data_IF_339727001251
#
_entry.id   IF_339727001251
#
_cell.length_a   1.000
_cell.length_b   1.000
_cell.length_c   1.000
_cell.angle_alpha   90.00
_cell.angle_beta   90.00
_cell.angle_gamma   90.00
#
_symmetry.space_group_name_H-M   'P 1'
#
loop_
_entity.id
_entity.type
_entity.pdbx_description
1 polymer ?
#
# COMPACT_ATOMS: atom_id res chain seq x y z
N UNK A 1 -17.29 -4.37 3.41
CA UNK A 1 -15.81 -3.80 3.52
C UNK A 1 -14.80 -2.36 2.90
N UNK A 2 -15.97 -2.35 2.94
CA UNK A 2 -15.65 -0.64 1.63
C UNK A 2 -15.41 0.29 2.62
N UNK A 3 -15.66 1.10 3.47
CA UNK A 3 -15.10 1.67 4.58
C UNK A 3 -13.70 2.26 5.17
N UNK A 4 -13.13 1.08 5.13
CA UNK A 4 -11.33 1.11 5.44
C UNK A 4 -10.32 1.61 3.84
N UNK A 5 -10.79 0.92 2.89
CA UNK A 5 -9.87 0.68 1.92
C UNK A 5 -9.58 2.54 1.40
N UNK A 6 -10.57 3.75 1.87
CA UNK A 6 -10.36 4.78 1.07
C UNK A 6 -9.39 5.42 2.30
N UNK A 7 -9.22 4.85 3.53
CA UNK A 7 -8.81 5.00 4.76
C UNK A 7 -6.85 4.88 4.27
N UNK A 8 -6.95 3.70 3.73
CA UNK A 8 -5.57 2.94 3.55
C UNK A 8 -4.89 3.55 3.13
N UNK A 9 -5.65 3.94 1.55
CA UNK A 9 -5.17 4.93 0.99
C UNK A 9 -4.26 6.36 1.12
N UNK A 10 -5.40 6.98 1.93
CA UNK A 10 -4.94 8.20 2.65
C UNK A 10 -3.79 7.91 3.70
N UNK A 11 -3.65 6.61 4.62
CA UNK A 11 -2.51 6.39 5.30
C UNK A 11 -1.72 6.00 4.79
N UNK A 12 -1.93 5.55 3.33
CA UNK A 12 -0.39 5.21 2.57
C UNK A 12 0.60 6.31 1.74
N UNK A 13 -0.08 7.84 1.81
CA UNK A 13 -0.03 8.91 1.00
C UNK A 13 0.94 9.43 2.66
N UNK A 14 0.39 9.36 3.56
CA UNK A 14 1.40 10.15 4.56
C UNK A 14 2.66 9.52 5.06
N UNK A 15 3.60 10.11 4.03
CA UNK A 15 4.94 9.29 4.06
C UNK A 15 5.76 9.75 5.12
N UNK A 16 5.71 10.62 5.80
CA UNK A 16 6.27 10.64 6.84
C UNK A 16 5.81 10.06 8.17
N UNK A 17 5.07 9.01 8.33
CA UNK A 17 4.80 8.50 9.10
C UNK A 17 5.52 6.73 8.55
N UNK A 18 5.62 6.23 10.12
CA UNK A 18 5.67 4.58 10.03
C UNK A 18 4.87 4.35 10.12
N UNK A 19 4.66 2.09 9.38
CA UNK A 19 4.18 1.13 9.49
C UNK A 19 3.38 1.32 10.80
N UNK A 20 3.58 1.27 11.84
CA UNK A 20 3.14 1.43 13.21
C UNK A 20 2.53 2.77 13.53
N UNK A 21 2.79 4.23 12.75
CA UNK A 21 1.57 4.56 13.21
C UNK A 21 0.35 4.85 12.37
N UNK A 22 0.75 4.46 11.26
CA UNK A 22 -0.08 3.91 10.10
C UNK A 22 -1.26 3.38 10.97
N UNK A 23 -0.69 1.73 11.04
CA UNK A 23 -1.56 1.22 11.67
C UNK A 23 -2.40 1.96 13.39
N UNK A 24 -1.56 2.72 14.23
CA UNK A 24 -2.29 3.08 15.02
C UNK A 24 -3.78 4.29 14.73
N UNK A 25 -3.72 5.12 13.31
CA UNK A 25 -4.25 5.38 12.97
C UNK A 25 -5.75 5.07 12.65
N UNK A 26 -5.41 3.82 11.79
CA UNK A 26 -6.26 2.84 11.07
C UNK A 26 -7.17 2.47 12.20
N UNK A 27 -6.70 2.05 13.37
CA UNK A 27 -7.50 1.80 14.45
C UNK A 27 -8.36 2.67 15.32
N UNK A 28 -8.06 3.92 15.10
CA UNK A 28 -8.86 5.16 15.86
C UNK A 28 -9.67 5.21 15.01
N UNK A 29 -9.63 5.17 13.61
CA UNK A 29 -10.64 6.32 12.77
C UNK A 29 -10.97 5.01 12.18
N UNK A 30 -12.44 5.79 11.94
CA UNK A 30 -13.54 4.81 11.15
C UNK A 30 -13.45 5.25 9.63
N UNK A 31 -12.97 6.38 8.95
CA UNK A 31 -13.38 6.71 7.69
C UNK A 31 -12.48 7.73 7.10
N UNK A 32 -12.57 8.14 5.92
CA UNK A 32 -11.82 9.27 5.20
C UNK A 32 -12.03 10.79 5.87
N UNK A 33 -13.56 10.66 6.06
CA UNK A 33 -13.67 12.50 6.56
C UNK A 33 -13.20 12.44 8.03
N UNK A 34 -12.88 11.62 9.44
CA UNK A 34 -11.89 11.93 10.06
C UNK A 34 -10.81 12.50 10.23
N UNK A 35 -10.42 11.68 9.15
CA UNK A 35 -8.87 12.32 8.38
C UNK A 35 -8.87 13.61 8.48
N UNK A 36 -9.47 14.35 7.50
CA UNK A 36 -10.01 15.45 6.98
C UNK A 36 -10.05 16.14 8.37
N UNK A 37 -10.63 15.80 9.22
CA UNK A 37 -11.21 16.84 10.24
C UNK A 37 -10.17 16.95 11.70
N UNK A 38 -8.80 15.89 11.44
CA UNK A 38 -8.04 16.02 12.35
C UNK A 38 -7.57 17.56 12.09
N UNK A 39 -7.00 17.90 13.56
CA UNK A 39 -5.94 18.99 13.71
C UNK A 39 -4.94 18.24 13.72
N UNK A 40 -3.61 19.28 13.30
CA UNK A 40 -2.21 18.79 13.59
C UNK A 40 -2.17 17.98 14.82
N UNK A 41 -2.27 18.84 16.13
CA UNK A 41 -2.39 18.25 17.34
C UNK A 41 -2.74 16.85 17.91
N UNK A 42 -3.86 16.85 16.76
CA UNK A 42 -4.45 15.63 17.30
C UNK A 42 -3.82 14.14 16.21
N UNK A 43 -3.76 14.59 14.68
CA UNK A 43 -2.75 13.70 14.28
C UNK A 43 -1.50 13.57 15.10
N UNK A 44 -0.76 14.27 16.33
CA UNK A 44 0.55 13.96 16.96
C UNK A 44 0.15 13.25 18.21
N UNK A 45 -1.11 13.27 18.62
CA UNK A 45 -1.57 12.59 19.79
C UNK A 45 -1.55 11.42 19.49
N UNK A 46 -2.61 10.92 17.63
CA UNK A 46 -2.73 9.73 17.60
C UNK A 46 -1.43 8.96 17.26
N UNK A 47 -0.50 9.66 16.68
CA UNK A 47 0.31 8.73 15.53
C UNK A 47 1.66 8.71 16.43
N UNK A 48 1.59 9.77 18.25
CA UNK A 48 2.90 9.64 19.02
C UNK A 48 4.29 10.45 18.41
N UNK A 49 4.05 11.10 16.49
CA UNK A 49 5.16 11.48 16.32
C UNK A 49 4.86 13.00 16.41
N UNK A 50 5.78 13.63 16.60
CA UNK A 50 6.13 15.30 16.70
C UNK A 50 6.34 15.56 14.90
N UNK A 51 5.60 16.44 14.97
CA UNK A 51 5.16 16.89 13.42
C UNK A 51 5.09 18.22 13.04
N UNK A 52 5.71 18.65 12.22
CA UNK A 52 5.80 19.72 11.18
C UNK A 52 4.72 20.44 11.19
N UNK A 53 3.88 21.53 11.29
CA UNK A 53 2.51 22.34 11.02
C UNK A 53 2.61 22.25 9.33
N UNK A 54 4.04 22.17 8.17
CA UNK A 54 4.30 22.33 6.73
C UNK A 54 3.99 20.80 6.44
N UNK A 55 4.04 19.40 7.55
CA UNK A 55 3.44 18.21 6.52
C UNK A 55 2.25 17.82 6.91
N UNK A 56 1.43 18.63 7.74
CA UNK A 56 -0.41 18.07 7.16
C UNK A 56 -0.95 19.45 6.79
N UNK A 57 -1.63 18.73 5.41
CA UNK A 57 -2.75 19.46 4.94
C UNK A 57 -3.52 18.24 4.30
N UNK A 58 -5.26 18.76 5.05
CA UNK A 58 -5.71 17.71 5.01
C UNK A 58 -6.72 17.85 3.31
N UNK A 59 -6.70 18.96 3.03
CA UNK A 59 -7.42 19.18 1.96
C UNK A 59 -6.59 18.96 0.78
N UNK A 60 -5.30 18.89 0.43
CA UNK A 60 -4.67 18.48 -0.25
C UNK A 60 -4.17 16.69 -0.23
N UNK A 61 -4.33 16.09 0.88
CA UNK A 61 -4.47 15.00 1.11
C UNK A 61 -5.56 14.30 0.07
N UNK A 62 -6.87 14.83 0.35
CA UNK A 62 -7.97 14.67 0.12
C UNK A 62 -8.10 14.06 -1.59
N UNK A 63 -8.06 15.75 -1.95
CA UNK A 63 -7.52 15.90 -3.35
C UNK A 63 -6.84 14.69 -4.29
N UNK A 64 -5.95 14.45 -3.33
CA UNK A 64 -4.88 13.05 -3.82
C UNK A 64 -5.61 11.86 -3.98
N UNK A 65 -6.03 11.47 -2.32
CA UNK A 65 -7.24 10.42 -2.65
C UNK A 65 -8.03 9.71 -3.45
N UNK A 66 -8.99 10.91 -3.62
CA UNK A 66 -9.66 11.04 -4.78
C UNK A 66 -8.96 10.68 -6.14
N UNK A 67 -7.89 11.20 -6.43
CA UNK A 67 -7.61 10.85 -7.89
C UNK A 67 -6.93 9.58 -7.57
N UNK A 68 -6.30 9.32 -6.59
CA UNK A 68 -6.21 7.58 -6.85
C UNK A 68 -7.23 6.68 -6.84
N UNK A 69 -8.18 7.13 -5.88
CA UNK A 69 -9.40 6.17 -5.70
C UNK A 69 -9.78 5.54 -7.40
N UNK A 70 -9.90 7.01 -8.19
CA UNK A 70 -10.59 7.10 -9.59
C UNK A 70 -9.45 5.87 -10.64
N UNK A 71 -8.27 6.68 -10.48
CA UNK A 71 -7.12 5.78 -11.10
C UNK A 71 -7.24 4.23 -10.65
N UNK A 72 -7.43 3.66 -9.60
CA UNK A 72 -7.80 2.22 -8.90
C UNK A 72 -8.92 1.78 -9.53
N UNK A 73 -9.75 2.94 -9.78
CA UNK A 73 -11.02 2.04 -10.40
C UNK A 73 -10.66 1.59 -12.22
N UNK A 74 -10.44 2.97 -12.62
CA UNK A 74 -9.70 3.12 -13.90
C UNK A 74 -9.22 1.81 -14.43
N UNK A 75 -8.09 1.42 -13.48
CA UNK A 75 -7.04 0.26 -13.83
C UNK A 75 -7.20 -0.62 -13.04
N UNK A 76 -7.86 -1.23 -12.51
CA UNK A 76 -8.95 -2.64 -11.86
C UNK A 76 -8.00 -2.48 -10.70
N UNK A 77 -7.24 -1.29 -10.02
CA UNK A 77 -6.07 -1.93 -8.50
C UNK A 77 -6.60 -1.69 -7.45
N UNK A 78 -6.42 -2.99 -6.87
CA UNK A 78 -7.34 -3.06 -5.53
C UNK A 78 -6.12 -2.80 -4.19
N UNK A 79 -6.35 -2.80 -3.00
CA UNK A 79 -5.59 -2.18 -1.80
C UNK A 79 -5.94 -3.28 -1.12
N UNK A 80 -4.44 -3.44 -0.41
CA UNK A 80 -4.92 -4.68 1.01
C UNK A 80 -3.44 -3.63 2.28
N UNK A 81 -3.99 -3.69 3.72
CA UNK A 81 -3.42 -3.05 4.22
C UNK A 81 -2.99 -4.63 5.17
N UNK A 82 -1.20 -4.32 5.75
CA UNK A 82 -1.11 -5.27 6.78
C UNK A 82 -1.68 -5.79 7.94
N UNK A 83 -2.68 -5.21 8.15
CA UNK A 83 -3.96 -6.00 9.37
C UNK A 83 -4.64 -6.63 8.41
N UNK A 84 -4.70 -6.51 6.94
CA UNK A 84 -5.81 -7.29 6.50
C UNK A 84 -5.08 -9.45 6.49
N UNK A 85 -5.47 -10.14 6.35
CA UNK A 85 -6.18 -11.40 6.05
C UNK A 85 -5.29 -11.89 4.74
N UNK A 86 -6.03 -10.91 3.79
CA UNK A 86 -5.13 -11.32 2.09
C UNK A 86 -3.84 -10.63 2.32
N UNK A 87 -3.51 -10.06 2.72
CA UNK A 87 -1.98 -9.49 3.17
C UNK A 87 -1.08 -10.96 3.03
N UNK A 88 0.02 -10.80 1.71
CA UNK A 88 1.42 -11.55 2.15
C UNK A 88 1.71 -12.20 3.59
N UNK A 89 2.17 -12.94 4.19
CA UNK A 89 2.74 -13.30 5.52
C UNK A 89 4.10 -13.02 5.11
N UNK A 90 4.77 -13.23 3.88
CA UNK A 90 6.08 -13.06 4.25
C UNK A 90 6.80 -11.46 3.87
N UNK A 91 5.73 -10.62 3.26
CA UNK A 91 6.00 -8.93 3.69
C UNK A 91 5.76 -8.74 4.79
N UNK A 92 5.12 -9.10 5.74
CA UNK A 92 5.34 -9.08 7.10
C UNK A 92 6.79 -9.68 7.75
N UNK A 93 7.46 -9.56 7.71
CA UNK A 93 8.89 -10.65 7.93
C UNK A 93 10.12 -9.11 7.55
N UNK A 94 9.70 -8.77 6.41
CA UNK A 94 11.12 -7.87 5.69
C UNK A 94 10.70 -6.33 6.65
N UNK A 95 11.84 -6.07 6.64
CA UNK A 95 11.94 -4.67 7.62
C UNK A 95 12.02 -3.29 6.49
N UNK A 96 12.13 -2.23 6.20
CA UNK A 96 10.99 -2.02 7.09
C UNK A 96 9.51 -2.62 6.40
N UNK A 97 8.33 -3.15 7.26
CA UNK A 97 6.92 -3.55 6.74
C UNK A 97 6.18 -2.52 5.78
N UNK A 98 5.85 -2.96 4.94
CA UNK A 98 5.10 -2.26 3.67
C UNK A 98 3.45 -1.94 4.48
N UNK A 99 3.17 -0.59 5.04
CA UNK A 99 1.74 -0.65 5.51
C UNK A 99 0.50 -1.02 4.62
N UNK A 100 0.91 -0.74 3.35
CA UNK A 100 -0.19 -1.57 2.26
C UNK A 100 0.56 -1.66 0.57
N UNK A 101 -0.37 -2.63 0.10
CA UNK A 101 -0.20 -3.54 -0.89
C UNK A 101 -1.05 -3.06 -1.98
N UNK A 102 -0.70 -2.22 -3.06
CA UNK A 102 -1.25 -2.49 -4.11
C UNK A 102 -1.19 -3.32 -5.16
N UNK A 103 -2.52 -4.06 -5.69
CA UNK A 103 -1.79 -5.17 -6.69
C UNK A 103 -3.27 -5.56 -8.02
N UNK A 104 -2.77 -5.80 -8.54
CA UNK A 104 -4.86 -6.11 -9.60
C UNK A 104 -4.74 -7.50 -9.98
N UNK A 105 -5.39 -8.08 -10.27
CA UNK A 105 -5.33 -9.72 -10.41
C UNK A 105 -5.76 -10.47 -9.07
N UNK A 106 -5.75 -11.85 -8.52
CA UNK A 106 -5.42 -12.51 -7.88
C UNK A 106 -4.41 -12.10 -6.77
N UNK A 107 -4.42 -11.62 -5.49
CA UNK A 107 -3.61 -11.69 -4.76
C UNK A 107 -3.23 -12.64 -3.54
N UNK A 108 -4.26 -13.84 -3.72
CA UNK A 108 -4.19 -15.49 -3.28
C UNK A 108 -3.07 -15.75 -4.09
N UNK A 109 -2.61 -15.55 -5.17
CA UNK A 109 -1.34 -16.24 -5.89
C UNK A 109 -0.19 -16.11 -4.88
N UNK A 110 0.42 -14.83 -4.32
CA UNK A 110 0.68 -15.11 -3.42
C UNK A 110 0.95 -15.62 -1.87
N UNK A 111 0.14 -16.67 -1.41
CA UNK A 111 0.11 -17.28 -0.51
C UNK A 111 0.65 -18.74 -1.12
N UNK A 112 0.76 -18.93 -2.33
CA UNK A 112 1.49 -20.36 -2.89
C UNK A 112 2.83 -19.85 -2.99
N UNK A 113 3.78 -20.81 -2.89
CA UNK A 113 5.37 -20.96 -3.32
C UNK A 113 5.59 -20.01 -4.49
N UNK A 114 6.44 -18.79 -3.84
CA UNK A 114 6.69 -17.74 -4.99
C UNK A 114 8.05 -17.78 -5.28
N UNK A 115 8.58 -17.45 -6.35
CA UNK A 115 9.96 -17.67 -6.95
C UNK A 115 10.24 -16.08 -7.11
N UNK A 116 10.94 -15.28 -6.77
CA UNK A 116 11.37 -13.91 -7.25
C UNK A 116 12.52 -13.63 -8.58
N UNK A 117 11.80 -13.46 -9.51
CA UNK A 117 12.78 -12.65 -10.63
C UNK A 117 13.10 -11.78 -10.97
N UNK A 118 14.87 -11.89 -10.21
CA UNK A 118 15.15 -10.00 -10.29
C UNK A 118 16.22 -9.71 -11.32
N UNK A 119 16.93 -8.99 -11.89
CA UNK A 119 17.80 -8.57 -13.00
C UNK A 119 17.69 -6.84 -12.86
N UNK A 120 18.68 -6.53 -13.94
CA UNK A 120 18.56 -5.16 -14.19
C UNK A 120 17.97 -4.35 -14.48
N UNK A 121 17.78 -3.09 -14.33
CA UNK A 121 17.09 -1.93 -15.07
C UNK A 121 16.94 -1.68 -16.19
N UNK A 122 17.87 -2.11 -16.91
CA UNK A 122 18.07 -1.80 -18.27
C UNK A 122 18.19 -3.09 -18.62
N UNK A 123 17.56 -4.21 -18.93
CA UNK A 123 17.96 -5.15 -19.80
C UNK A 123 17.89 -4.79 -21.41
N UNK A 124 18.91 -6.08 -21.82
CA UNK A 124 18.98 -6.46 -23.46
C UNK A 124 17.91 -7.15 -23.83
N UNK A 125 17.57 -7.21 -24.76
CA UNK A 125 16.40 -7.66 -25.30
C UNK A 125 16.52 -9.66 -25.38
N UNK A 126 17.79 -10.17 -25.11
CA UNK A 126 18.09 -11.33 -24.63
C UNK A 126 17.48 -11.52 -23.13
N UNK A 127 17.93 -10.88 -22.27
CA UNK A 127 17.79 -11.17 -21.29
C UNK A 127 16.50 -10.59 -20.84
N UNK A 128 15.86 -9.89 -21.41
CA UNK A 128 13.82 -9.69 -21.16
C UNK A 128 13.28 -10.84 -21.43
N UNK A 129 13.86 -11.36 -23.11
CA UNK A 129 13.25 -12.58 -23.19
C UNK A 129 13.49 -14.04 -22.49
N UNK A 130 14.76 -14.17 -21.98
CA UNK A 130 14.87 -15.14 -20.70
C UNK A 130 13.97 -14.73 -19.71
N UNK A 131 13.88 -13.43 -19.19
CA UNK A 131 12.90 -13.31 -18.09
C UNK A 131 11.64 -13.70 -18.12
N UNK A 132 11.59 -13.63 -19.26
CA UNK A 132 9.73 -13.57 -19.91
C UNK A 132 9.44 -15.14 -19.39
N UNK A 133 10.80 -15.69 -20.61
CA UNK A 133 10.24 -17.31 -21.00
C UNK A 133 10.38 -18.12 -19.74
N UNK A 134 11.36 -17.99 -18.70
CA UNK A 134 11.69 -18.72 -17.67
C UNK A 134 10.40 -18.31 -16.28
N UNK A 135 9.74 -16.83 -16.30
CA UNK A 135 8.96 -16.47 -15.55
C UNK A 135 7.21 -17.09 -16.08
N UNK A 136 7.18 -17.50 -17.47
CA UNK A 136 6.04 -18.48 -18.01
C UNK A 136 6.38 -19.63 -17.46
N UNK A 137 7.21 -20.42 -18.00
CA UNK A 137 7.33 -21.56 -17.77
C UNK A 137 7.03 -22.66 -16.29
N UNK A 138 7.63 -21.31 -15.07
CA UNK A 138 7.21 -21.40 -13.63
C UNK A 138 5.93 -21.09 -13.43
N UNK A 139 4.96 -20.49 -14.43
CA UNK A 139 3.69 -20.06 -13.94
C UNK A 139 2.98 -21.07 -14.72
N UNK A 140 3.54 -22.03 -15.51
CA UNK A 140 2.62 -22.76 -16.05
C UNK A 140 2.84 -24.26 -15.07
N UNK A 141 4.10 -24.45 -14.81
CA UNK A 141 4.21 -25.33 -13.81
C UNK A 141 3.20 -25.35 -12.67
N UNK A 142 2.36 -24.06 -12.03
CA UNK A 142 1.64 -24.11 -10.84
C UNK A 142 2.35 -23.54 -9.86
#
# INVERSE_FOLDING_TARGET
MTHKRDLVVALSRMSFLSCGQKILLLNNLDNLSMVALLSIEELKKLSGKNLDKTQWNPDLLLKQVEKDLSLMEQYKIEVVSVLDLDFPPLLKEIKPVPFALYYRGDIGCLKKPCVGVVGTRHPDTEGMKAAFDFSKSLAESG
#
